data_IF_002594002357
#
_entry.id   IF_002594002357
#
_cell.length_a   1.000
_cell.length_b   1.000
_cell.length_c   1.000
_cell.angle_alpha   90.00
_cell.angle_beta   90.00
_cell.angle_gamma   90.00
#
_symmetry.space_group_name_H-M   'P 1'
#
loop_
_entity.id
_entity.type
_entity.pdbx_description
1 polymer ?
#
# COMPACT_ATOMS: atom_id res chain seq x y z
N UNK A 1 3.88 10.40 13.44
CA UNK A 1 3.90 10.21 11.74
C UNK A 1 4.39 8.83 11.46
N UNK A 2 3.45 7.85 11.21
CA UNK A 2 3.95 6.56 11.11
C UNK A 2 3.58 6.31 9.53
N UNK A 3 4.35 4.68 8.93
CA UNK A 3 4.44 4.38 7.73
C UNK A 3 4.32 2.76 8.07
N UNK A 4 3.52 2.78 7.11
CA UNK A 4 3.12 1.23 6.83
C UNK A 4 3.33 1.01 5.25
N UNK A 5 4.38 0.00 5.37
CA UNK A 5 5.22 -0.42 4.46
C UNK A 5 4.52 -2.14 3.73
N UNK A 6 4.28 -1.92 2.54
CA UNK A 6 4.31 -3.50 2.01
C UNK A 6 5.28 -3.78 0.96
N UNK A 7 5.97 -4.50 1.36
CA UNK A 7 7.01 -5.65 0.48
C UNK A 7 6.76 -6.51 -0.17
N UNK A 8 7.16 -6.62 -1.49
CA UNK A 8 7.54 -8.12 -1.80
C UNK A 8 7.73 -7.61 -3.11
N UNK A 9 7.91 -9.04 -4.50
CA UNK A 9 8.23 -9.23 -5.30
C UNK A 9 7.44 -8.21 -6.23
N UNK A 10 8.46 -7.68 -7.89
CA UNK A 10 7.27 -7.35 -8.62
C UNK A 10 6.11 -8.39 -8.91
N UNK A 11 4.81 -8.05 -9.41
CA UNK A 11 3.46 -9.00 -9.63
C UNK A 11 3.24 -9.73 -8.48
N UNK A 12 3.90 -9.49 -7.37
CA UNK A 12 2.50 -10.60 -6.41
C UNK A 12 1.66 -10.57 -5.83
N UNK A 13 0.80 -8.66 -6.11
CA UNK A 13 0.01 -8.44 -5.66
C UNK A 13 -0.27 -7.47 -4.91
N UNK A 14 0.64 -6.65 -4.62
CA UNK A 14 0.72 -5.99 -3.61
C UNK A 14 -0.27 -4.26 -4.29
N UNK A 15 -0.07 -4.37 -5.42
CA UNK A 15 -1.24 -3.33 -6.03
C UNK A 15 -3.06 -3.52 -5.98
N UNK A 16 -3.69 -4.92 -5.88
CA UNK A 16 -4.67 -5.21 -5.42
C UNK A 16 -4.86 -5.06 -4.29
N UNK A 17 -3.57 -5.61 -3.09
CA UNK A 17 -4.11 -5.13 -1.78
C UNK A 17 -4.08 -4.04 -1.43
N UNK A 18 -3.46 -3.41 -1.96
CA UNK A 18 -3.32 -1.84 -1.24
C UNK A 18 -4.68 -0.74 -1.73
N UNK A 19 -5.62 -1.40 -2.71
CA UNK A 19 -6.66 -1.17 -3.69
C UNK A 19 -7.51 -1.87 -2.61
N UNK A 20 -7.67 -2.57 -2.16
CA UNK A 20 -8.57 -3.04 -1.63
C UNK A 20 -8.65 -2.33 0.14
N UNK A 21 -7.34 -2.39 0.82
CA UNK A 21 -7.20 -1.21 1.73
C UNK A 21 -7.99 -0.07 1.75
N UNK A 22 -7.65 0.71 0.01
CA UNK A 22 -8.16 2.06 0.22
C UNK A 22 -9.65 1.54 0.06
N UNK A 23 -10.48 0.38 -0.79
CA UNK A 23 -12.17 0.07 -0.60
C UNK A 23 -12.48 -0.06 0.81
N UNK A 24 -11.85 -0.64 1.55
CA UNK A 24 -12.19 -0.79 3.04
C UNK A 24 -12.13 0.29 3.97
N UNK A 25 -10.98 0.90 3.94
CA UNK A 25 -11.21 2.08 4.64
C UNK A 25 -12.34 3.15 4.38
N UNK A 26 -12.57 3.42 2.62
CA UNK A 26 -14.21 4.04 2.56
C UNK A 26 -14.93 3.65 2.75
N UNK A 27 -14.99 2.40 2.68
CA UNK A 27 -16.46 1.71 2.69
C UNK A 27 -17.40 1.10 4.57
N UNK A 28 -15.85 0.70 4.78
CA UNK A 28 -16.19 0.56 6.80
C UNK A 28 -16.05 1.75 7.68
N UNK A 29 -14.80 2.45 7.28
CA UNK A 29 -14.64 4.00 8.19
C UNK A 29 -15.29 5.11 7.36
N UNK A 30 -15.95 5.19 6.54
CA UNK A 30 -16.19 6.14 6.15
C UNK A 30 -15.15 7.28 5.36
N UNK A 31 -14.56 6.84 5.17
CA UNK A 31 -12.67 8.04 4.60
C UNK A 31 -13.81 8.27 3.60
N UNK A 32 -13.11 9.84 2.95
CA UNK A 32 -13.80 10.41 1.98
C UNK A 32 -12.25 10.76 0.98
N UNK A 33 -12.26 10.57 -0.10
CA UNK A 33 -11.52 10.84 -0.84
C UNK A 33 -10.99 11.87 -1.30
N UNK A 34 -9.91 12.53 -1.31
CA UNK A 34 -9.90 14.15 -0.72
C UNK A 34 -9.11 14.44 -2.68
N UNK A 35 -8.38 13.40 -3.05
CA UNK A 35 -7.23 13.43 -4.03
C UNK A 35 -6.99 12.05 -4.47
N UNK A 36 -7.23 11.88 -5.97
CA UNK A 36 -6.22 10.84 -6.58
C UNK A 36 -4.95 11.35 -7.93
N UNK A 37 -4.40 10.81 -7.78
CA UNK A 37 -3.31 10.63 -9.15
C UNK A 37 -2.80 9.58 -9.32
N UNK A 38 -3.31 9.31 -10.87
CA UNK A 38 -2.47 8.31 -11.65
C UNK A 38 -1.18 8.19 -12.52
N UNK A 39 -0.47 7.24 -11.75
CA UNK A 39 1.40 7.19 -12.23
C UNK A 39 1.45 7.26 -13.29
N UNK A 40 2.74 7.60 -13.75
CA UNK A 40 2.84 7.16 -15.26
C UNK A 40 2.64 5.83 -16.17
N UNK A 41 2.79 5.09 -15.55
CA UNK A 41 2.19 3.55 -15.77
C UNK A 41 0.77 3.48 -16.11
N UNK A 42 0.22 4.14 -15.62
CA UNK A 42 -1.67 4.30 -15.40
C UNK A 42 -1.91 3.26 -14.99
N UNK A 43 -1.45 2.48 -13.97
CA UNK A 43 -1.97 1.54 -13.26
C UNK A 43 -2.12 1.77 -12.05
N UNK A 44 -0.79 2.57 -11.44
CA UNK A 44 -0.80 2.87 -9.94
C UNK A 44 -0.96 4.40 -9.56
N UNK A 45 -1.50 4.45 -8.47
CA UNK A 45 -2.05 5.26 -8.05
C UNK A 45 -1.64 5.97 -6.37
N UNK A 46 -1.41 7.42 -6.65
CA UNK A 46 -1.38 7.90 -5.08
C UNK A 46 -2.64 8.53 -4.47
N UNK A 47 -3.33 8.18 -3.34
CA UNK A 47 -4.62 8.65 -2.92
C UNK A 47 -4.63 8.97 -1.67
N UNK A 48 -5.32 10.33 -0.96
CA UNK A 48 -5.52 10.97 -0.44
C UNK A 48 -6.50 10.88 0.29
N UNK A 49 -6.78 10.26 1.49
CA UNK A 49 -7.82 10.04 2.62
C UNK A 49 -8.01 10.60 3.74
N UNK A 50 -9.40 10.95 4.12
CA UNK A 50 -9.72 12.04 5.47
C UNK A 50 -10.49 11.24 5.75
N UNK A 51 -10.21 11.26 7.14
CA UNK A 51 -10.85 10.43 8.39
C UNK A 51 -11.14 10.65 9.67
N UNK A 52 -12.00 11.35 10.20
CA UNK A 52 -11.84 11.62 11.80
C UNK A 52 -11.02 12.83 11.74
N UNK A 53 -10.85 14.05 10.64
CA UNK A 53 -9.90 14.62 10.55
C UNK A 53 -8.27 14.20 10.61
N UNK A 54 -8.09 13.09 10.28
CA UNK A 54 -6.58 12.40 10.01
C UNK A 54 -6.12 11.94 8.95
N UNK A 55 -5.33 12.38 8.06
CA UNK A 55 -4.92 12.21 6.73
C UNK A 55 -3.68 10.95 6.49
N UNK A 56 -4.70 9.95 5.70
CA UNK A 56 -3.67 9.04 5.46
C UNK A 56 -3.12 8.83 4.10
N UNK A 57 -2.41 8.95 3.09
CA UNK A 57 -1.58 8.66 2.25
C UNK A 57 -1.34 7.39 1.77
N UNK A 58 -1.98 6.88 0.53
CA UNK A 58 -1.52 5.52 0.31
C UNK A 58 -1.15 5.69 -1.56
N UNK A 59 0.15 4.49 -1.90
CA UNK A 59 0.38 4.28 -2.70
C UNK A 59 0.55 3.00 -3.08
N UNK A 60 -0.07 2.94 -4.49
CA UNK A 60 -0.51 1.31 -4.93
C UNK A 60 0.87 0.79 -5.71
N UNK A 61 1.71 1.78 -5.86
CA UNK A 61 3.07 1.31 -6.86
C UNK A 61 4.33 1.72 -5.79
N UNK A 62 5.27 0.65 -6.34
CA UNK A 62 6.51 1.11 -5.38
C UNK A 62 7.48 0.12 -6.42
N UNK A 63 7.82 -0.45 -7.64
CA UNK A 63 8.35 -1.44 -7.77
C UNK A 63 9.57 -1.04 -9.01
N UNK A 64 9.37 0.48 -9.20
CA UNK A 64 10.77 0.79 -10.21
C UNK A 64 11.19 2.05 -9.23
N UNK A 65 12.14 2.92 -9.81
CA UNK A 65 12.61 4.07 -8.93
C UNK A 65 12.02 5.42 -9.37
N UNK A 66 11.53 4.86 -10.77
CA UNK A 66 10.37 6.56 -11.05
C UNK A 66 9.69 6.27 -10.30
N UNK A 67 8.74 5.33 -9.90
CA UNK A 67 7.52 5.48 -9.50
C UNK A 67 7.84 6.06 -7.48
N UNK A 68 8.79 5.57 -7.30
CA UNK A 68 9.26 5.90 -5.73
C UNK A 68 9.52 7.50 -5.72
N UNK A 69 10.41 7.87 -6.80
CA UNK A 69 10.84 9.31 -7.18
C UNK A 69 9.52 10.29 -6.89
N UNK A 70 8.62 9.90 -7.82
CA UNK A 70 6.98 10.35 -7.84
C UNK A 70 6.19 10.70 -6.71
N UNK A 71 6.91 9.24 -5.96
CA UNK A 71 5.92 9.19 -4.85
C UNK A 71 6.14 10.05 -3.70
N UNK A 72 7.56 9.94 -3.42
CA UNK A 72 8.29 10.86 -2.40
C UNK A 72 8.06 12.16 -2.66
N UNK A 73 8.09 12.92 -4.10
CA UNK A 73 7.64 14.19 -4.21
C UNK A 73 6.64 14.47 -4.17
N UNK A 74 5.49 13.78 -4.12
CA UNK A 74 4.32 13.92 -3.87
C UNK A 74 4.18 13.89 -2.48
N UNK A 75 4.79 13.32 -2.01
CA UNK A 75 4.49 12.75 -0.14
C UNK A 75 5.02 13.89 0.64
N UNK A 76 5.89 14.83 0.32
CA UNK A 76 6.52 16.41 0.60
C UNK A 76 5.93 17.30 0.42
N UNK A 77 4.69 17.05 -0.32
CA UNK A 77 3.77 18.62 -0.55
C UNK A 77 2.90 18.05 0.31
N UNK A 78 2.18 17.05 0.78
CA UNK A 78 1.25 16.75 1.61
C UNK A 78 1.43 17.10 3.49
N UNK A 79 0.26 17.12 4.19
CA UNK A 79 0.90 17.06 5.63
C UNK A 79 -0.18 15.26 5.86
N UNK A 80 -0.30 14.52 6.18
CA UNK A 80 -0.24 13.55 6.28
C UNK A 80 0.07 12.73 8.23
N UNK A 81 -0.64 11.88 8.45
CA UNK A 81 -0.99 11.10 9.80
C UNK A 81 -0.07 10.10 9.77
N UNK A 82 -0.58 9.32 8.21
CA UNK A 82 -0.23 7.93 8.11
C UNK A 82 -0.11 8.05 6.66
N UNK A 83 0.98 7.47 6.41
CA UNK A 83 1.43 7.08 4.89
C UNK A 83 1.40 5.66 5.27
N UNK A 84 0.56 4.81 4.03
CA UNK A 84 0.35 3.16 3.25
C UNK A 84 1.27 3.42 1.97
N UNK A 85 2.04 2.49 1.88
CA UNK A 85 2.90 2.07 0.66
C UNK A 85 3.48 1.10 0.39
N UNK A 86 4.04 0.74 -1.12
CA UNK A 86 4.44 -0.37 -1.50
C UNK A 86 5.87 0.02 -2.08
N UNK A 87 6.38 -1.07 -1.66
CA UNK A 87 7.85 -1.48 -2.21
C UNK A 87 8.25 -2.61 -2.95
N UNK A 88 9.51 -2.76 -4.06
CA UNK A 88 9.17 -4.06 -3.77
C UNK A 88 11.16 -4.49 -3.22
N UNK A 89 10.97 -5.50 -2.32
CA UNK A 89 11.90 -6.27 -1.55
C UNK A 89 13.43 -6.32 -2.27
N UNK A 90 13.69 -6.55 -3.69
CA UNK A 90 14.86 -6.34 -4.09
C UNK A 90 15.28 -5.04 -5.14
N UNK A 91 15.90 -4.57 -4.99
CA UNK A 91 16.06 -2.91 -5.22
C UNK A 91 16.18 -1.73 -4.20
N UNK A 92 16.33 -0.90 -4.75
CA UNK A 92 16.12 0.56 -3.84
C UNK A 92 15.29 1.12 -3.39
N UNK A 93 13.62 0.25 -4.21
CA UNK A 93 12.52 1.28 -3.43
C UNK A 93 12.34 0.79 -1.77
N UNK A 94 12.52 -0.22 -1.38
CA UNK A 94 12.31 -0.28 0.34
C UNK A 94 13.22 0.52 0.85
N UNK A 95 14.63 0.54 0.15
CA UNK A 95 15.64 1.32 0.83
C UNK A 95 15.57 2.77 0.74
N UNK A 96 14.69 2.85 0.03
CA UNK A 96 14.34 4.93 -0.17
C UNK A 96 13.37 5.11 0.99
N UNK A 97 12.76 3.91 1.55
CA UNK A 97 11.46 4.11 2.70
C UNK A 97 12.56 4.20 3.72
N UNK A 98 13.79 3.08 4.03
CA UNK A 98 14.29 3.02 5.05
C UNK A 98 15.28 4.42 5.25
N UNK A 99 15.50 4.97 3.99
CA UNK A 99 16.36 6.41 4.29
C UNK A 99 15.59 7.21 4.71
N UNK A 100 14.18 7.74 4.76
CA UNK A 100 13.36 8.76 4.90
C UNK A 100 12.43 8.87 6.43
N UNK A 101 12.73 7.35 6.69
CA UNK A 101 11.56 7.27 8.07
C UNK A 101 12.88 6.32 8.69
N UNK A 102 12.55 6.20 10.57
CA UNK A 102 13.29 5.56 11.11
C UNK A 102 12.52 4.56 11.33
N UNK A 103 13.18 3.46 11.78
CA UNK A 103 12.57 2.03 12.27
C UNK A 103 11.30 2.06 12.55
N UNK A 104 11.54 3.34 13.77
CA UNK A 104 9.98 2.96 14.74
C UNK A 104 8.68 3.64 14.24
N UNK A 105 8.87 4.46 13.04
CA UNK A 105 8.10 5.02 12.22
C UNK A 105 7.41 3.90 11.51
N UNK A 106 8.25 2.68 10.58
CA UNK A 106 7.69 1.77 9.90
C UNK A 106 7.39 0.61 10.37
N UNK A 107 6.05 0.24 10.12
CA UNK A 107 5.31 -0.86 10.06
C UNK A 107 5.72 -1.49 8.54
N UNK A 108 6.43 -3.34 9.20
CA UNK A 108 6.92 -3.75 7.61
C UNK A 108 5.35 -4.87 7.64
N UNK A 109 4.73 -5.28 6.23
CA UNK A 109 3.79 -6.21 5.82
C UNK A 109 4.65 -6.73 4.98
N UNK A 110 5.20 -8.37 4.41
CA UNK A 110 5.48 -8.54 3.37
C UNK A 110 4.28 -9.67 2.60
N UNK A 111 4.35 -9.61 1.33
CA UNK A 111 3.67 -10.24 0.53
C UNK A 111 4.38 -10.90 -0.18
N UNK A 112 4.07 -12.52 0.06
CA UNK A 112 4.72 -13.37 -1.13
C UNK A 112 3.02 -13.61 -2.07
N UNK A 113 4.03 -14.25 -3.34
CA UNK A 113 3.03 -14.99 -4.48
C UNK A 113 2.80 -16.28 -3.73
N UNK A 114 1.50 -16.49 -4.06
CA UNK A 114 0.60 -17.93 -3.71
C UNK A 114 1.04 -18.87 -5.08
N UNK A 115 1.92 -19.87 -5.46
CA UNK A 115 1.86 -20.50 -6.78
C UNK A 115 1.62 -21.90 -6.36
N UNK A 116 1.79 -22.72 -7.58
CA UNK A 116 1.91 -24.34 -7.81
C UNK A 116 0.09 -24.26 -8.07
N UNK A 117 -0.36 -25.36 -8.32
CA UNK A 117 -1.67 -25.77 -9.32
C UNK A 117 -1.44 -25.91 -10.76
N UNK A 118 -0.54 -26.04 -11.05
CA UNK A 118 -0.48 -26.02 -12.35
C UNK A 118 -0.99 -26.62 -13.71
N UNK A 119 -1.74 -25.81 -14.49
CA UNK A 119 -2.75 -25.81 -15.22
C UNK A 119 -4.31 -25.51 -14.36
N UNK A 120 -4.05 -24.79 -13.53
CA UNK A 120 -5.62 -24.68 -12.48
C UNK A 120 -5.30 -23.34 -12.01
N UNK A 121 -4.88 -22.45 -13.10
CA UNK A 121 -5.10 -21.03 -13.25
C UNK A 121 -6.47 -20.48 -12.26
N UNK A 122 -7.41 -20.92 -12.30
CA UNK A 122 -8.79 -20.36 -12.06
C UNK A 122 -8.97 -20.07 -10.22
N UNK A 123 -8.28 -21.78 -9.93
CA UNK A 123 -8.28 -22.12 -8.65
C UNK A 123 -7.34 -20.86 -7.92
N UNK A 124 -6.01 -20.67 -8.70
CA UNK A 124 -5.16 -20.31 -7.84
C UNK A 124 -5.26 -18.45 -7.64
N UNK A 125 -6.13 -17.96 -8.68
CA UNK A 125 -6.48 -17.07 -8.80
C UNK A 125 -7.29 -16.33 -7.61
N UNK A 126 -8.33 -17.52 -7.24
CA UNK A 126 -8.92 -17.49 -6.01
C UNK A 126 -8.40 -17.38 -5.08
N UNK A 127 -7.33 -18.20 -5.35
CA UNK A 127 -6.37 -18.00 -3.95
C UNK A 127 -5.90 -16.93 -3.64
N UNK A 128 -5.32 -16.36 -4.63
CA UNK A 128 -4.36 -15.39 -4.24
C UNK A 128 -5.25 -13.93 -4.10
N UNK A 129 -6.75 -14.15 -4.57
CA UNK A 129 -7.77 -12.93 -4.53
C UNK A 129 -7.56 -12.75 -2.35
N UNK A 130 -8.30 -14.26 -2.36
CA UNK A 130 -8.57 -14.87 -0.67
C UNK A 130 -6.95 -13.82 0.43
N UNK A 131 -5.76 -14.16 -0.14
CA UNK A 131 -4.53 -13.61 0.91
C UNK A 131 -4.40 -12.19 0.26
N UNK A 132 -4.80 -11.86 -1.01
CA UNK A 132 -4.77 -10.55 -0.95
C UNK A 132 -5.90 -9.75 0.10
N UNK A 133 -6.93 -9.66 0.22
CA UNK A 133 -8.35 -9.42 0.94
C UNK A 133 -7.36 -10.22 2.43
N UNK A 134 -7.13 -10.96 2.63
CA UNK A 134 -6.64 -11.17 4.30
C UNK A 134 -5.39 -10.00 4.56
N UNK A 135 -4.38 -10.01 3.89
CA UNK A 135 -3.86 -8.97 4.06
C UNK A 135 -3.92 -7.62 3.93
N UNK A 136 -4.61 -7.33 2.87
CA UNK A 136 -5.48 -6.07 3.18
C UNK A 136 -6.31 -5.91 4.51
N UNK A 137 -7.11 -6.58 5.04
CA UNK A 137 -7.50 -6.63 6.60
C UNK A 137 -6.67 -6.71 7.65
N UNK A 138 -5.09 -7.23 7.59
CA UNK A 138 -4.39 -7.19 8.16
C UNK A 138 -4.09 -5.44 8.75
N UNK A 139 -3.60 -5.01 7.45
CA UNK A 139 -3.15 -3.43 7.02
C UNK A 139 -4.25 -2.56 7.49
N UNK A 140 -5.68 -2.64 7.21
CA UNK A 140 -6.44 -2.05 7.48
C UNK A 140 -6.69 -1.80 9.19
N UNK A 141 -6.47 -3.12 9.79
CA UNK A 141 -6.30 -3.22 11.29
C UNK A 141 -4.86 -2.66 11.84
N UNK A 142 -3.92 -2.31 11.44
CA UNK A 142 -3.08 -1.82 11.81
C UNK A 142 -2.85 -0.58 11.85
N UNK A 143 -3.58 0.30 10.68
CA UNK A 143 -3.82 1.46 10.31
C UNK A 143 -4.94 2.06 11.16
N UNK A 144 -5.97 1.22 11.51
CA UNK A 144 -6.61 2.22 12.65
C UNK A 144 -6.08 1.89 14.36
N UNK A 145 -5.41 0.80 14.85
CA UNK A 145 -4.40 1.20 15.37
C UNK A 145 -3.61 2.16 15.77
N UNK A 146 -2.98 2.38 14.71
CA UNK A 146 -2.05 3.82 14.44
C UNK A 146 -2.55 5.15 14.74
N UNK A 147 -4.16 5.39 14.13
CA UNK A 147 -4.54 6.45 14.00
C UNK A 147 -5.60 6.45 15.33
N UNK A 148 -5.54 5.45 15.91
CA UNK A 148 -6.59 5.06 17.31
C UNK A 148 -8.17 5.84 16.83
N UNK A 149 -8.27 5.24 15.93
CA UNK A 149 -9.97 4.73 14.74
C UNK A 149 -11.02 3.97 14.92
#
# INVERSE_FOLDING_TARGET
MNVIALWGRSKVGKTSTLNIVINILINELGARKRAEYIAYNKVDTRVVLEINGKIIVVFTGGDDRRIMEENFSFVETQQYDLLICACRSKGASCHSIEQRFSKEQILWFGQSRVSGLDGREEQLKVIRNQENEYLAKSIFQAAKNILSI
#
